data_IF_973983520465
#
_entry.id   IF_973983520465
#
_cell.length_a   1.000
_cell.length_b   1.000
_cell.length_c   1.000
_cell.angle_alpha   90.00
_cell.angle_beta   90.00
_cell.angle_gamma   90.00
#
_symmetry.space_group_name_H-M   'P 1'
#
loop_
_entity.id
_entity.type
_entity.pdbx_description
1 polymer ?
#
# COMPACT_ATOMS: atom_id res chain seq x y z
N UNK A 1 8.49 -23.81 5.88
CA UNK A 1 7.64 -23.06 6.17
C UNK A 1 8.04 -21.39 6.08
N UNK A 2 7.03 -20.54 5.45
CA UNK A 2 7.99 -19.13 5.26
C UNK A 2 7.81 -18.46 6.37
N UNK A 3 8.33 -18.01 7.19
CA UNK A 3 8.64 -17.02 8.41
C UNK A 3 8.16 -15.50 7.76
N UNK A 4 7.19 -14.58 8.34
CA UNK A 4 6.87 -14.00 7.96
C UNK A 4 6.06 -12.43 9.18
N UNK A 5 6.86 -11.18 9.47
CA UNK A 5 6.94 -10.51 10.21
C UNK A 5 4.82 -10.34 10.65
N UNK A 6 4.36 -9.38 11.37
CA UNK A 6 2.98 -9.13 11.44
C UNK A 6 2.62 -8.08 10.74
N UNK A 7 3.56 -7.33 10.36
CA UNK A 7 2.92 -5.90 9.50
C UNK A 7 2.74 -6.89 8.11
N UNK A 8 4.01 -7.71 7.13
CA UNK A 8 3.74 -8.61 6.24
C UNK A 8 2.02 -9.29 6.19
N UNK A 9 1.80 -10.25 7.49
CA UNK A 9 1.11 -10.87 7.19
C UNK A 9 -0.65 -9.81 7.86
N UNK A 10 -0.40 -9.09 8.22
CA UNK A 10 -1.53 -7.68 8.35
C UNK A 10 -1.94 -6.76 6.96
N UNK A 11 -0.65 -6.63 6.27
CA UNK A 11 -0.60 -6.47 4.85
C UNK A 11 -1.56 -6.90 3.97
N UNK A 12 -1.04 -8.56 3.92
CA UNK A 12 -1.45 -9.30 2.93
C UNK A 12 -2.63 -10.09 2.77
N UNK A 13 -2.55 -10.45 4.32
CA UNK A 13 -4.07 -11.67 4.73
C UNK A 13 -5.32 -10.81 4.70
N UNK A 14 -6.07 -11.51 4.42
CA UNK A 14 -7.49 -11.32 5.66
C UNK A 14 -8.04 -13.14 6.03
N UNK A 15 -8.73 -13.02 7.51
CA UNK A 15 -8.96 -13.12 8.32
C UNK A 15 -10.72 -13.76 7.83
N UNK A 16 -10.90 -15.54 7.73
CA UNK A 16 -12.19 -15.90 7.42
C UNK A 16 -12.66 -16.89 8.61
N UNK A 17 -13.62 -16.79 9.53
CA UNK A 17 -13.97 -17.09 10.20
C UNK A 17 -14.94 -18.71 9.79
N UNK A 18 -15.22 -19.70 10.18
CA UNK A 18 -15.24 -21.32 9.94
C UNK A 18 -16.58 -21.00 9.38
N UNK A 19 -18.00 -19.93 9.64
CA UNK A 19 -19.02 -19.98 9.39
C UNK A 19 -18.97 -19.51 8.10
N UNK A 20 -17.79 -18.13 7.61
CA UNK A 20 -18.01 -17.46 6.55
C UNK A 20 -17.60 -18.67 5.41
N UNK A 21 -16.41 -19.01 6.05
CA UNK A 21 -15.77 -20.48 4.87
C UNK A 21 -16.47 -21.52 4.62
N UNK A 22 -17.49 -21.78 5.29
CA UNK A 22 -18.74 -22.48 5.07
C UNK A 22 -19.50 -22.16 4.65
N UNK A 23 -20.11 -20.76 4.97
CA UNK A 23 -20.75 -20.40 3.39
C UNK A 23 -20.13 -19.77 2.44
N UNK A 24 -18.81 -19.52 2.06
CA UNK A 24 -18.43 -19.96 0.75
C UNK A 24 -18.48 -20.91 -0.09
N UNK A 25 -18.34 -21.88 0.36
CA UNK A 25 -18.33 -23.63 0.20
C UNK A 25 -19.17 -24.72 -0.13
N UNK A 26 -20.29 -24.70 0.83
CA UNK A 26 -21.06 -25.34 0.84
C UNK A 26 -22.69 -24.75 -0.01
N UNK A 27 -22.66 -23.67 -0.72
CA UNK A 27 -23.90 -22.90 -1.36
C UNK A 27 -24.61 -24.49 -1.93
N UNK A 28 -23.78 -25.23 -2.18
CA UNK A 28 -24.54 -26.32 -2.89
C UNK A 28 -26.15 -27.27 -2.25
N UNK A 29 -25.89 -26.72 -0.79
CA UNK A 29 -26.92 -27.57 -0.11
C UNK A 29 -28.19 -26.13 -0.31
N UNK A 30 -29.09 -26.11 -1.34
CA UNK A 30 -30.17 -25.63 -1.69
C UNK A 30 -31.39 -26.58 -0.44
N UNK A 31 -31.06 -25.99 0.78
CA UNK A 31 -32.07 -26.84 1.52
C UNK A 31 -33.45 -26.38 0.88
N UNK A 32 -34.04 -26.95 0.33
CA UNK A 32 -35.68 -27.11 0.21
C UNK A 32 -36.32 -26.93 1.17
N UNK A 33 -37.20 -25.73 1.06
CA UNK A 33 -37.53 -25.02 2.11
C UNK A 33 -38.93 -26.56 2.39
N UNK A 34 -39.09 -26.63 3.57
CA UNK A 34 -39.84 -27.63 3.89
C UNK A 34 -41.59 -27.46 3.19
N UNK A 35 -42.08 -28.19 2.82
CA UNK A 35 -43.41 -28.41 1.86
C UNK A 35 -44.09 -28.00 3.10
N UNK A 36 -44.09 -27.49 4.55
CA UNK A 36 -45.32 -26.88 5.44
C UNK A 36 -46.41 -27.00 4.28
N UNK A 37 -47.49 -27.71 4.17
CA UNK A 37 -48.32 -27.78 3.89
C UNK A 37 -49.32 -26.93 4.79
N UNK A 38 -49.22 -25.53 4.93
CA UNK A 38 -50.30 -24.81 6.06
C UNK A 38 -51.25 -24.35 5.34
N UNK A 39 -52.35 -24.94 5.31
CA UNK A 39 -53.94 -24.07 4.93
C UNK A 39 -53.52 -22.69 5.02
N UNK A 40 -53.56 -21.58 4.14
CA UNK A 40 -53.95 -20.21 4.08
C UNK A 40 -55.09 -19.34 3.74
N UNK A 41 -55.46 -19.46 4.48
CA UNK A 41 -57.36 -18.83 4.34
C UNK A 41 -57.15 -17.38 3.64
N UNK A 42 -58.07 -17.69 2.32
CA UNK A 42 -58.19 -16.12 1.73
C UNK A 42 -58.89 -15.04 2.37
N UNK A 43 -57.72 -13.86 2.75
CA UNK A 43 -57.65 -12.63 3.32
C UNK A 43 -56.41 -12.26 2.88
N UNK A 44 -56.33 -11.50 2.27
CA UNK A 44 -55.47 -10.53 1.98
C UNK A 44 -55.77 -9.07 1.00
N UNK A 45 -56.10 -7.70 1.00
CA UNK A 45 -56.89 -6.74 0.39
C UNK A 45 -55.79 -6.37 -0.73
N UNK A 46 -56.67 -5.86 -2.05
CA UNK A 46 -55.89 -5.53 -3.24
C UNK A 46 -55.02 -4.20 -2.64
N UNK A 47 -54.39 -3.92 -3.18
CA UNK A 47 -53.58 -2.48 -3.57
C UNK A 47 -52.63 -2.52 -4.69
N UNK A 48 -53.37 -2.21 -6.26
CA UNK A 48 -52.60 -2.33 -6.85
C UNK A 48 -51.51 -1.16 -7.14
N UNK A 49 -50.27 -1.55 -7.68
CA UNK A 49 -49.65 -0.11 -8.21
C UNK A 49 -48.71 -1.05 -9.46
N UNK A 50 -49.10 -0.87 -10.36
CA UNK A 50 -48.54 -0.51 -11.72
C UNK A 50 -47.12 -1.16 -12.19
N UNK A 51 -46.78 -2.21 -12.97
CA UNK A 51 -45.51 -2.16 -13.69
C UNK A 51 -45.59 -1.43 -15.25
N UNK A 52 -44.94 -0.62 -15.47
CA UNK A 52 -44.20 0.37 -16.23
C UNK A 52 -42.88 -0.41 -17.18
N UNK A 53 -42.87 -1.23 -18.15
CA UNK A 53 -41.37 -1.24 -18.73
C UNK A 53 -41.36 -0.10 -19.94
N UNK A 54 -39.95 0.08 -19.88
CA UNK A 54 -39.78 0.23 -21.52
C UNK A 54 -38.20 -0.40 -22.29
N UNK A 55 -37.99 -0.13 -23.02
CA UNK A 55 -37.14 -1.49 -23.82
C UNK A 55 -35.82 -0.72 -24.32
N UNK A 56 -35.20 -1.62 -25.18
CA UNK A 56 -34.13 -1.17 -25.98
C UNK A 56 -34.34 -0.63 -26.67
N UNK A 57 -33.42 0.40 -27.51
CA UNK A 57 -32.78 0.26 -29.00
C UNK A 57 -32.14 0.67 -29.58
N UNK A 58 -31.51 0.92 -30.92
CA UNK A 58 -30.10 1.71 -31.12
C UNK A 58 -30.02 2.08 -32.24
N UNK A 59 -29.69 3.48 -32.63
CA UNK A 59 -29.19 4.15 -33.38
C UNK A 59 -28.41 5.24 -33.77
N UNK A 60 -27.24 5.42 -34.07
CA UNK A 60 -27.08 5.55 -35.29
C UNK A 60 -27.24 7.23 -35.31
N UNK A 61 -25.65 7.94 -35.48
CA UNK A 61 -25.27 8.62 -36.98
C UNK A 61 -25.88 9.56 -37.47
N UNK A 62 -25.43 11.21 -37.59
CA UNK A 62 -25.83 11.60 -38.76
C UNK A 62 -24.48 13.08 -38.72
N UNK A 63 -24.33 14.38 -39.22
CA UNK A 63 -22.99 14.69 -39.65
C UNK A 63 -23.77 16.39 -39.31
N UNK A 64 -22.70 17.28 -38.84
CA UNK A 64 -22.38 18.74 -39.16
C UNK A 64 -21.22 19.00 -38.94
N UNK A 65 -19.93 19.75 -39.76
CA UNK A 65 -19.99 20.47 -39.98
C UNK A 65 -20.21 22.26 -39.80
N UNK A 66 -18.92 23.18 -39.29
CA UNK A 66 -17.71 23.19 -40.33
C UNK A 66 -17.33 24.48 -39.35
N UNK A 67 -15.77 24.43 -39.11
CA UNK A 67 -14.64 24.40 -40.13
C UNK A 67 -13.23 23.84 -38.63
N UNK A 68 -12.41 24.85 -38.47
CA UNK A 68 -11.80 26.12 -38.73
C UNK A 68 -10.64 25.57 -38.43
N UNK A 69 -9.13 26.74 -38.72
CA UNK A 69 -7.96 26.13 -39.25
C UNK A 69 -6.98 26.78 -38.53
N UNK A 70 -5.67 25.94 -38.52
CA UNK A 70 -4.66 25.75 -38.03
C UNK A 70 -3.68 24.73 -38.27
N UNK A 71 -2.51 24.63 -39.34
CA UNK A 71 -1.73 23.39 -39.41
C UNK A 71 -0.44 23.62 -39.08
N UNK A 72 0.29 22.51 -39.63
CA UNK A 72 2.05 22.90 -39.85
C UNK A 72 2.10 22.41 -38.53
N UNK A 73 2.93 21.03 -38.52
CA UNK A 73 3.77 19.93 -39.64
C UNK A 73 4.15 18.89 -38.89
N UNK A 74 4.33 17.16 -40.27
CA UNK A 74 4.46 16.43 -40.12
C UNK A 74 6.24 15.88 -40.04
N UNK A 75 6.76 15.56 -39.08
CA UNK A 75 7.94 14.11 -39.73
C UNK A 75 7.31 12.58 -39.76
N UNK A 76 7.47 11.98 -40.39
CA UNK A 76 6.84 10.55 -39.75
C UNK A 76 8.03 9.33 -39.57
N UNK A 77 8.45 8.85 -39.26
CA UNK A 77 9.13 7.10 -39.60
C UNK A 77 8.96 6.55 -38.57
N UNK A 78 8.13 5.27 -38.81
CA UNK A 78 9.07 3.77 -38.55
C UNK A 78 7.61 3.23 -36.80
N UNK A 79 7.39 2.19 -36.92
CA UNK A 79 6.65 0.98 -36.08
C UNK A 79 8.15 0.71 -34.87
N UNK A 80 7.96 0.40 -34.00
CA UNK A 80 8.29 -1.04 -33.35
C UNK A 80 7.01 -1.56 -32.75
N UNK A 81 6.33 -2.49 -32.75
CA UNK A 81 5.02 -3.18 -32.24
C UNK A 81 5.69 -4.35 -31.38
N UNK A 82 5.90 -3.65 -29.92
CA UNK A 82 5.85 -4.43 -28.71
C UNK A 82 4.74 -4.27 -27.97
N UNK A 83 3.43 -5.47 -28.44
CA UNK A 83 2.39 -5.69 -27.92
C UNK A 83 2.82 -5.79 -26.39
N UNK A 84 2.84 -4.95 -25.39
CA UNK A 84 2.84 -5.08 -23.92
C UNK A 84 1.69 -5.83 -23.29
N UNK A 85 1.88 -6.93 -23.46
CA UNK A 85 0.55 -7.54 -22.86
C UNK A 85 -0.11 -7.19 -21.87
N UNK A 86 -0.40 -6.35 -21.40
CA UNK A 86 -1.58 -6.07 -20.12
C UNK A 86 -2.83 -7.29 -20.15
N UNK A 87 -2.14 -8.39 -20.23
CA UNK A 87 -3.12 -9.91 -19.84
C UNK A 87 -3.71 -9.44 -18.06
N UNK A 88 -5.22 -8.22 -18.42
CA UNK A 88 -5.84 -8.48 -17.11
C UNK A 88 -6.17 -9.50 -16.83
N UNK A 89 -5.60 -9.65 -15.26
CA UNK A 89 -6.16 -10.85 -14.66
C UNK A 89 -7.36 -11.31 -14.30
N UNK A 90 -7.81 -12.43 -15.23
CA UNK A 90 -9.40 -12.63 -15.14
C UNK A 90 -9.29 -13.09 -14.11
N UNK A 91 -10.26 -12.48 -12.86
CA UNK A 91 -10.47 -12.79 -12.22
C UNK A 91 -11.05 -14.48 -11.34
N UNK A 92 -10.16 -15.20 -11.68
CA UNK A 92 -10.04 -16.80 -10.68
C UNK A 92 -10.91 -16.50 -9.55
N UNK A 93 -11.90 -16.91 -9.28
CA UNK A 93 -12.31 -17.24 -7.71
C UNK A 93 -11.31 -17.85 -7.10
N UNK A 94 -11.31 -17.83 -5.78
CA UNK A 94 -10.13 -18.17 -4.76
C UNK A 94 -10.61 -19.89 -4.38
N UNK A 95 -9.84 -20.55 -4.94
CA UNK A 95 -10.03 -21.80 -4.77
C UNK A 95 -9.93 -22.20 -2.94
N UNK A 96 -10.80 -23.70 -2.38
CA UNK A 96 -10.39 -24.12 -1.12
C UNK A 96 -9.09 -23.97 -0.80
N UNK A 97 -7.95 -24.58 -1.82
CA UNK A 97 -6.53 -24.71 -1.57
C UNK A 97 -5.74 -23.00 -1.03
N UNK A 98 -6.47 -21.96 -1.60
CA UNK A 98 -6.16 -20.62 -1.11
C UNK A 98 -6.25 -20.70 0.33
N UNK A 99 -6.94 -21.00 0.97
CA UNK A 99 -7.36 -20.88 2.04
C UNK A 99 -6.53 -21.65 3.42
N UNK A 100 -5.29 -20.89 4.08
CA UNK A 100 -4.43 -21.82 5.40
C UNK A 100 -5.37 -21.59 6.13
N UNK A 101 -5.28 -22.77 7.06
CA UNK A 101 -6.03 -22.91 8.16
C UNK A 101 -5.23 -22.56 9.72
N UNK A 102 -6.03 -22.26 10.19
CA UNK A 102 -5.44 -21.93 11.72
C UNK A 102 -5.34 -22.99 12.78
N UNK A 103 -4.36 -23.09 13.58
CA UNK A 103 -4.16 -24.14 14.23
C UNK A 103 -5.04 -24.37 15.62
N UNK A 104 -5.41 -23.61 15.95
CA UNK A 104 -6.44 -23.81 16.92
C UNK A 104 -8.00 -23.88 16.40
N UNK A 105 -7.77 -23.63 15.16
CA UNK A 105 -9.35 -23.74 14.55
C UNK A 105 -10.26 -22.74 14.33
N UNK A 106 -9.66 -21.62 14.71
CA UNK A 106 -10.17 -19.76 14.81
C UNK A 106 -10.90 -19.69 13.04
N UNK A 107 -10.48 -20.24 12.61
CA UNK A 107 -10.40 -20.10 10.77
C UNK A 107 -9.55 -20.11 9.82
N UNK A 108 -9.53 -19.53 8.96
CA UNK A 108 -8.50 -19.45 7.83
C UNK A 108 -8.03 -17.88 7.75
N UNK A 109 -7.39 -18.06 6.81
CA UNK A 109 -6.23 -16.82 6.38
C UNK A 109 -5.89 -16.89 5.15
N UNK A 110 -6.39 -16.09 4.26
CA UNK A 110 -6.12 -16.04 2.70
C UNK A 110 -5.51 -14.70 2.10
N UNK A 111 -4.36 -14.94 1.34
CA UNK A 111 -3.87 -14.09 0.64
C UNK A 111 -4.66 -13.19 -0.23
N UNK A 112 -4.51 -11.72 -0.30
CA UNK A 112 -4.93 -10.53 -0.94
C UNK A 112 -4.49 -10.34 -1.81
N UNK A 113 -5.57 -9.79 -2.73
CA UNK A 113 -4.93 -9.12 -4.25
C UNK A 113 -4.85 -7.74 -4.42
N UNK A 114 -4.60 -7.38 -3.23
CA UNK A 114 -4.31 -5.66 -3.09
C UNK A 114 -4.06 -5.38 -1.52
N UNK A 115 -2.84 -4.99 -1.13
CA UNK A 115 -2.50 -4.60 0.02
C UNK A 115 -3.37 -4.11 1.09
N UNK A 116 -3.49 -3.92 2.69
CA UNK A 116 -4.30 -3.21 3.42
C UNK A 116 -3.03 -1.95 3.77
N UNK A 117 -3.03 -0.74 4.03
CA UNK A 117 -2.22 0.27 4.70
C UNK A 117 -2.34 0.25 6.01
N UNK A 118 -0.84 -0.47 6.52
CA UNK A 118 -0.79 -0.73 7.42
C UNK A 118 -0.69 1.41 8.62
N UNK A 119 -1.70 0.82 9.71
CA UNK A 119 -1.91 1.54 10.80
C UNK A 119 -1.26 1.58 12.05
N UNK A 120 -0.39 2.66 12.48
CA UNK A 120 0.05 2.02 14.15
C UNK A 120 0.86 3.64 14.81
N UNK A 121 0.75 2.74 16.00
CA UNK A 121 1.01 4.47 17.24
C UNK A 121 2.65 4.28 16.75
N UNK A 122 2.91 5.54 16.11
CA UNK A 122 4.73 5.98 16.18
C UNK A 122 4.99 6.63 17.15
N UNK A 123 5.58 5.83 17.73
CA UNK A 123 6.83 6.71 19.42
C UNK A 123 7.80 7.31 18.92
N UNK A 124 8.39 8.39 20.00
CA UNK A 124 9.23 9.17 19.58
C UNK A 124 10.62 8.84 20.61
N UNK A 125 11.41 8.18 19.11
CA UNK A 125 12.66 7.59 19.95
C UNK A 125 13.58 8.13 21.32
N UNK A 126 13.27 9.40 21.54
CA UNK A 126 13.89 10.49 21.88
C UNK A 126 12.75 10.35 23.60
N UNK A 127 11.95 10.36 23.65
CA UNK A 127 10.79 10.46 24.19
C UNK A 127 10.77 8.80 24.92
N UNK A 128 10.17 8.17 24.55
CA UNK A 128 10.24 6.82 24.68
C UNK A 128 10.71 5.76 23.53
N UNK A 129 11.35 5.76 24.34
CA UNK A 129 12.92 4.59 23.60
C UNK A 129 12.55 3.05 23.50
N UNK A 130 11.55 2.34 24.74
CA UNK A 130 11.26 1.37 24.95
C UNK A 130 9.81 0.85 24.13
N UNK A 131 8.70 2.24 24.22
CA UNK A 131 7.88 1.71 23.25
C UNK A 131 8.18 1.93 21.95
N UNK A 132 9.13 2.57 21.18
CA UNK A 132 9.49 2.52 19.93
C UNK A 132 10.31 1.11 19.92
N UNK A 133 11.22 0.57 20.51
CA UNK A 133 11.77 -0.51 20.10
C UNK A 133 10.81 -1.95 19.93
N UNK A 134 9.59 -1.92 21.41
CA UNK A 134 8.47 -2.31 21.33
C UNK A 134 7.80 -2.98 20.02
N UNK A 135 7.17 -1.56 19.83
CA UNK A 135 6.31 -1.35 18.28
C UNK A 135 7.35 -2.10 16.92
N UNK A 136 8.08 -1.69 17.17
CA UNK A 136 9.38 -2.14 15.90
C UNK A 136 9.61 -3.38 15.73
N UNK A 137 9.97 -4.10 16.72
CA UNK A 137 9.91 -5.52 17.40
C UNK A 137 8.48 -5.93 16.83
N UNK A 138 7.37 -5.57 17.46
CA UNK A 138 5.75 -6.52 17.46
C UNK A 138 6.14 -6.30 15.77
N UNK A 139 5.92 -5.43 15.01
CA UNK A 139 5.42 -5.52 13.69
C UNK A 139 6.68 -6.01 12.63
N UNK A 140 8.10 -5.78 12.59
CA UNK A 140 8.54 -5.94 11.80
C UNK A 140 9.90 -7.30 11.92
N UNK A 141 9.57 -7.59 13.19
CA UNK A 141 10.51 -9.22 13.75
C UNK A 141 9.62 -10.30 13.58
N UNK A 142 9.71 -11.51 13.04
CA UNK A 142 9.05 -12.59 13.00
C UNK A 142 9.02 -13.24 14.10
N UNK A 143 7.90 -13.30 15.29
CA UNK A 143 7.86 -13.38 15.87
C UNK A 143 6.83 -14.95 16.55
N UNK A 144 6.85 -15.93 17.77
CA UNK A 144 6.13 -16.74 17.56
C UNK A 144 5.48 -16.44 19.21
N UNK A 145 6.02 -15.82 19.78
CA UNK A 145 5.54 -15.67 21.48
C UNK A 145 5.48 -14.79 22.34
N UNK A 146 4.95 -13.48 22.14
CA UNK A 146 5.03 -12.12 22.67
C UNK A 146 5.90 -12.41 24.08
N UNK A 147 5.10 -13.11 24.83
CA UNK A 147 5.56 -13.12 26.08
C UNK A 147 7.29 -13.81 26.24
N UNK A 148 7.70 -14.30 25.72
CA UNK A 148 9.10 -15.61 24.97
C UNK A 148 10.13 -14.20 24.97
N UNK A 149 9.55 -13.59 23.73
CA UNK A 149 10.40 -12.88 22.61
C UNK A 149 10.43 -11.59 22.75
N UNK A 150 9.20 -11.12 23.21
CA UNK A 150 9.22 -9.34 23.13
C UNK A 150 8.73 -8.76 24.65
N UNK A 151 8.16 -9.41 25.27
CA UNK A 151 7.92 -9.23 27.00
C UNK A 151 9.56 -9.20 28.03
N UNK A 152 10.62 -9.65 27.00
CA UNK A 152 11.72 -9.80 27.95
C UNK A 152 12.27 -8.29 28.42
N UNK A 153 12.80 -8.19 29.74
CA UNK A 153 13.34 -7.23 30.24
C UNK A 153 14.62 -6.82 29.21
N UNK A 154 15.02 -7.32 28.33
CA UNK A 154 16.12 -7.11 26.93
C UNK A 154 15.84 -6.37 26.47
N UNK A 155 14.47 -5.86 25.97
CA UNK A 155 13.92 -5.34 24.59
C UNK A 155 15.02 -4.51 23.55
N UNK A 156 15.83 -4.19 24.62
CA UNK A 156 17.48 -2.92 23.73
C UNK A 156 18.34 -4.20 23.07
N UNK A 157 18.13 -5.36 23.95
CA UNK A 157 19.12 -6.32 23.49
C UNK A 157 18.87 -7.06 22.41
N UNK A 158 17.26 -7.47 21.81
CA UNK A 158 16.55 -8.04 20.78
C UNK A 158 16.13 -7.28 19.78
N UNK A 159 16.07 -6.28 20.33
CA UNK A 159 16.21 -5.25 18.77
C UNK A 159 17.84 -5.31 18.54
N UNK A 160 18.74 -4.45 18.95
CA UNK A 160 19.86 -4.78 18.12
C UNK A 160 20.41 -6.10 17.49
N UNK A 161 20.35 -6.95 18.35
CA UNK A 161 20.55 -8.54 17.78
C UNK A 161 19.47 -8.59 16.32
N UNK A 162 18.06 -8.29 16.17
CA UNK A 162 17.43 -7.84 15.19
C UNK A 162 17.39 -7.18 14.00
N UNK A 163 18.46 -5.81 14.79
CA UNK A 163 17.96 -4.86 13.90
C UNK A 163 18.04 -4.64 12.28
N UNK A 164 18.80 -5.41 11.38
CA UNK A 164 18.94 -6.03 10.28
C UNK A 164 17.45 -6.23 9.87
N UNK A 165 17.09 -7.09 10.45
CA UNK A 165 15.72 -8.16 9.29
C UNK A 165 14.62 -6.61 10.11
N UNK A 166 14.72 -6.04 11.12
CA UNK A 166 13.62 -4.91 11.22
C UNK A 166 13.52 -3.73 10.42
N UNK A 167 14.78 -3.53 10.24
CA UNK A 167 15.11 -2.23 8.97
C UNK A 167 14.37 -2.50 7.57
N UNK A 168 14.24 -3.75 7.20
CA UNK A 168 15.08 -4.71 5.96
C UNK A 168 12.82 -4.92 6.21
N UNK A 169 12.33 -5.41 6.54
CA UNK A 169 10.98 -5.25 6.68
C UNK A 169 10.16 -4.37 6.77
N UNK A 170 10.61 -3.01 7.56
CA UNK A 170 9.95 -1.93 7.65
C UNK A 170 10.18 -1.15 6.52
N UNK A 171 11.27 -1.08 5.64
CA UNK A 171 11.24 -0.66 4.28
C UNK A 171 10.11 -0.87 3.51
N UNK A 172 9.70 -2.35 3.63
CA UNK A 172 8.33 -2.72 2.62
C UNK A 172 7.27 -2.24 2.79
N UNK A 173 6.90 -1.58 3.72
CA UNK A 173 6.18 -1.04 4.62
C UNK A 173 5.98 0.72 4.57
N UNK A 174 6.68 0.76 5.07
CA UNK A 174 7.38 2.39 4.92
C UNK A 174 7.66 2.91 3.50
N UNK A 175 6.76 3.68 2.89
CA UNK A 175 7.19 4.65 1.90
C UNK A 175 7.66 5.79 2.19
N UNK A 176 9.32 5.81 2.36
CA UNK A 176 9.99 6.66 2.07
C UNK A 176 9.97 7.43 1.16
N UNK A 177 9.25 8.60 1.30
CA UNK A 177 9.26 9.63 -0.19
C UNK A 177 9.34 10.68 0.60
N UNK A 178 10.21 11.89 -0.50
CA UNK A 178 10.02 13.34 -0.10
C UNK A 178 11.05 13.87 1.28
N UNK A 179 9.87 13.73 2.54
CA UNK A 179 10.01 14.72 3.50
C UNK A 179 11.73 14.82 4.14
N UNK A 180 12.08 13.54 4.32
CA UNK A 180 14.06 13.22 5.42
C UNK A 180 14.84 12.90 4.09
N UNK A 181 14.27 12.87 2.90
CA UNK A 181 15.62 12.79 1.82
C UNK A 181 15.68 14.45 1.31
N UNK A 182 14.69 14.76 1.03
CA UNK A 182 14.44 16.47 0.35
C UNK A 182 15.52 17.54 1.32
N UNK A 183 15.46 17.14 2.33
CA UNK A 183 15.58 17.77 3.80
C UNK A 183 17.27 17.26 4.06
N UNK A 184 17.63 16.23 4.08
CA UNK A 184 18.53 15.70 4.08
C UNK A 184 19.79 16.68 2.83
N UNK A 185 18.92 16.34 1.63
CA UNK A 185 19.60 17.07 0.70
C UNK A 185 19.85 18.67 0.71
N UNK A 186 18.62 19.17 1.11
CA UNK A 186 18.71 20.80 1.67
C UNK A 186 20.19 21.01 1.82
N UNK A 187 20.22 20.50 3.49
CA UNK A 187 20.98 20.68 4.33
C UNK A 187 22.53 20.43 3.79
N UNK A 188 22.48 19.23 2.78
CA UNK A 188 23.81 19.09 2.16
C UNK A 188 24.42 19.73 1.25
N UNK A 189 23.19 20.86 0.60
CA UNK A 189 23.32 21.59 -0.59
C UNK A 189 23.73 23.16 -0.05
N UNK A 190 23.09 23.56 1.27
CA UNK A 190 23.48 24.36 2.15
C UNK A 190 25.21 24.14 2.54
N UNK A 191 25.25 23.00 3.33
CA UNK A 191 26.76 23.05 3.93
C UNK A 191 27.78 23.33 2.40
N UNK A 192 27.79 23.03 1.25
CA UNK A 192 28.32 22.93 0.11
C UNK A 192 28.59 24.38 -0.46
N UNK A 193 27.18 25.31 -0.37
CA UNK A 193 27.05 26.37 -1.06
C UNK A 193 27.85 27.39 0.27
N UNK A 194 27.52 27.52 1.56
CA UNK A 194 28.26 27.91 2.64
C UNK A 194 30.07 27.57 2.08
N UNK A 195 30.55 26.81 2.21
CA UNK A 195 32.10 26.49 1.81
C UNK A 195 32.44 26.97 0.72
N UNK A 196 31.67 27.67 -0.41
CA UNK A 196 32.15 28.33 -1.56
C UNK A 196 32.28 29.63 -1.59
N UNK A 197 31.41 29.77 -0.21
CA UNK A 197 30.80 31.62 -0.48
C UNK A 197 32.38 31.90 0.41
N UNK A 198 32.56 31.05 2.03
CA UNK A 198 33.79 31.20 2.31
C UNK A 198 35.33 31.18 1.70
N UNK A 199 35.15 30.17 0.56
CA UNK A 199 36.17 29.77 -0.04
C UNK A 199 36.51 31.28 -1.36
N UNK A 200 35.18 32.30 -1.73
CA UNK A 200 35.75 32.75 -2.19
C UNK A 200 35.75 34.66 -1.10
N UNK A 201 35.19 34.53 -0.05
CA UNK A 201 35.42 35.77 0.52
C UNK A 201 37.12 35.67 1.03
N UNK A 202 37.41 34.42 1.08
CA UNK A 202 39.00 34.36 1.34
C UNK A 202 40.10 34.50 0.19
N UNK A 203 39.31 34.28 -0.93
CA UNK A 203 40.36 34.81 -2.06
C UNK A 203 39.98 36.56 -2.52
N UNK A 204 39.17 36.76 -2.35
CA UNK A 204 38.81 38.29 -2.71
C UNK A 204 39.78 39.02 -1.69
N UNK A 205 39.81 38.28 -0.40
CA UNK A 205 40.25 39.25 0.96
C UNK A 205 42.17 39.23 0.61
N UNK A 206 42.60 37.93 -0.30
CA UNK A 206 44.01 37.54 -0.24
C UNK A 206 44.30 38.55 -1.51
N UNK A 207 43.30 38.84 -2.23
CA UNK A 207 43.42 39.67 -3.29
C UNK A 207 43.64 41.39 -3.04
N UNK A 208 42.88 41.44 -2.14
CA UNK A 208 42.72 42.98 -1.97
C UNK A 208 44.24 43.57 -0.76
N UNK A 209 44.36 42.49 -0.31
CA UNK A 209 45.40 42.42 0.98
C UNK A 209 47.09 42.41 -0.65
N UNK A 210 46.88 41.59 -1.08
CA UNK A 210 47.78 41.81 -2.14
C UNK A 210 48.28 43.15 -2.91
N UNK A 211 47.27 43.79 -3.34
CA UNK A 211 47.10 44.96 -4.31
C UNK A 211 47.35 46.18 -2.97
N UNK A 212 47.45 46.29 -2.19
CA UNK A 212 47.39 47.13 -0.90
C UNK A 212 48.68 47.13 -0.09
N UNK A 213 49.70 45.70 -0.45
CA UNK A 213 51.45 45.75 -0.43
C UNK A 213 51.73 45.94 -2.00
N UNK A 214 50.83 45.57 -3.01
CA UNK A 214 52.09 46.34 -3.95
C UNK A 214 52.09 48.23 -4.19
N UNK A 215 50.78 48.38 -3.61
CA UNK A 215 50.40 49.76 -3.87
C UNK A 215 51.51 50.77 -2.87
N UNK A 216 52.30 49.89 -1.61
CA UNK A 216 52.77 50.11 -0.76
C UNK A 216 54.42 50.18 -0.80
N UNK A 217 54.79 49.37 -1.60
CA UNK A 217 56.49 49.28 -2.96
C UNK A 217 56.76 50.24 -3.81
#
# INVERSE_FOLDING_TARGET
>A
MKTVCLAEFACYYDFVSNEKFKQLFNKNKVERFPEDEDEIDDDYNDVNFDLENNDLTQSSQSNSSDDDVVQIAQTPSQLNDQTTNQCTPQKKGKDKSDYIKLKDGDGYVVLRQKSKVLRYKRYNKLKDEQNYMRVLIMLYMPWYDEKKQVEVANLLKVFEENRHEIVVNRAKFESIVSENFDKAQEEIEKEINEFYEQLMENEVQQLDDASDNLARN
#
